data_IF_882707957395
#
_entry.id   IF_882707957395
#
_cell.length_a   1.000
_cell.length_b   1.000
_cell.length_c   1.000
_cell.angle_alpha   90.00
_cell.angle_beta   90.00
_cell.angle_gamma   90.00
#
_symmetry.space_group_name_H-M   'P 1'
#
loop_
_entity.id
_entity.type
_entity.pdbx_description
1 polymer ?
#
# COMPACT_ATOMS: atom_id res chain seq x y z
N UNK A 1 -26.57 9.69 6.21
CA UNK A 1 -26.86 10.47 5.57
C UNK A 1 -26.23 9.63 4.06
N UNK A 2 -26.99 9.22 3.60
CA UNK A 2 -27.20 8.90 1.73
C UNK A 2 -26.74 10.03 0.71
N UNK A 3 -25.35 9.40 0.20
CA UNK A 3 -25.20 10.20 -0.82
C UNK A 3 -25.90 10.66 -2.00
N UNK A 4 -26.73 11.63 -2.00
CA UNK A 4 -27.39 12.05 -3.76
C UNK A 4 -26.49 11.83 -4.59
N UNK A 5 -26.35 11.26 -5.55
CA UNK A 5 -25.33 10.74 -7.23
C UNK A 5 -25.72 12.31 -8.13
N UNK A 6 -27.34 12.92 -7.63
CA UNK A 6 -27.97 13.67 -8.80
C UNK A 6 -27.50 15.58 -8.40
N UNK A 7 -26.75 15.51 -7.65
CA UNK A 7 -26.92 16.71 -6.94
C UNK A 7 -25.46 16.84 -5.85
N UNK A 8 -24.74 15.84 -6.31
CA UNK A 8 -23.04 16.32 -5.98
C UNK A 8 -22.31 17.62 -5.55
N UNK A 9 -22.39 18.29 -6.76
CA UNK A 9 -21.55 19.92 -6.68
C UNK A 9 -22.35 20.42 -5.24
N UNK A 10 -23.62 20.42 -4.94
CA UNK A 10 -24.65 20.97 -4.06
C UNK A 10 -24.07 20.59 -2.52
N UNK A 11 -24.33 19.09 -2.68
CA UNK A 11 -23.62 18.38 -1.21
C UNK A 11 -21.82 18.93 -1.03
N UNK A 12 -20.63 18.79 -2.18
CA UNK A 12 -19.80 19.72 -1.90
C UNK A 12 -19.37 21.25 -1.11
N UNK A 13 -20.66 21.98 -1.99
CA UNK A 13 -20.68 23.12 -1.33
C UNK A 13 -21.41 23.45 -0.17
N UNK A 14 -22.23 22.67 0.25
CA UNK A 14 -22.78 22.44 1.88
C UNK A 14 -21.98 21.93 2.86
N UNK A 15 -20.50 20.81 2.22
CA UNK A 15 -19.63 20.29 3.80
C UNK A 15 -18.77 21.31 3.29
N UNK A 16 -18.26 21.90 2.45
CA UNK A 16 -17.39 22.96 2.24
C UNK A 16 -17.72 24.25 3.23
N UNK A 17 -18.69 24.86 3.30
CA UNK A 17 -19.70 25.82 4.19
C UNK A 17 -19.40 25.16 5.58
N UNK A 18 -20.03 24.52 5.94
CA UNK A 18 -19.80 23.73 7.33
C UNK A 18 -18.06 23.52 7.75
N UNK A 19 -17.05 22.73 7.10
CA UNK A 19 -15.90 22.85 7.26
C UNK A 19 -15.60 24.27 7.71
N UNK A 20 -15.63 25.28 6.75
CA UNK A 20 -15.28 26.46 7.18
C UNK A 20 -15.50 27.02 8.21
N UNK A 21 -16.91 26.84 8.75
CA UNK A 21 -17.50 27.44 9.90
C UNK A 21 -17.02 26.36 11.14
N UNK A 22 -16.92 25.16 11.09
CA UNK A 22 -15.86 24.52 12.05
C UNK A 22 -14.79 24.70 12.20
N UNK A 23 -13.95 25.08 10.84
CA UNK A 23 -12.29 25.85 11.39
C UNK A 23 -12.49 26.95 10.84
N UNK A 24 -12.64 28.17 11.60
CA UNK A 24 -12.33 29.37 11.16
C UNK A 24 -10.63 29.91 10.41
N UNK A 25 -9.59 29.20 11.27
CA UNK A 25 -9.04 29.50 10.68
C UNK A 25 -8.02 28.43 9.58
N UNK A 26 -8.92 27.62 9.20
CA UNK A 26 -7.92 26.96 7.74
C UNK A 26 -7.05 26.85 7.51
N UNK A 27 -6.78 28.63 6.91
CA UNK A 27 -5.60 28.87 6.22
C UNK A 27 -4.26 28.87 6.65
N UNK A 28 -4.71 29.03 8.22
CA UNK A 28 -3.28 29.22 9.01
C UNK A 28 -3.05 27.69 9.26
N UNK A 29 -4.00 27.14 9.42
CA UNK A 29 -3.78 25.59 9.78
C UNK A 29 -2.99 25.00 8.13
N UNK A 30 -3.85 25.59 6.83
CA UNK A 30 -3.18 25.03 6.29
C UNK A 30 -1.58 25.13 5.75
N UNK A 31 -0.89 26.32 6.29
CA UNK A 31 0.63 26.98 6.33
C UNK A 31 1.15 25.88 7.23
N UNK A 32 0.77 26.01 8.39
CA UNK A 32 1.59 24.96 9.07
C UNK A 32 1.92 23.72 8.73
N UNK A 33 0.62 23.08 8.09
CA UNK A 33 0.68 21.26 7.41
C UNK A 33 1.86 21.69 5.74
N UNK A 34 1.71 22.67 5.69
CA UNK A 34 2.41 23.38 4.51
C UNK A 34 4.06 22.77 5.16
N UNK A 35 4.29 23.60 6.03
CA UNK A 35 5.50 24.03 6.42
C UNK A 35 6.28 22.19 7.44
N UNK A 36 5.34 21.89 7.93
CA UNK A 36 5.44 20.28 8.71
C UNK A 36 5.73 19.06 6.87
N UNK A 37 4.97 19.20 5.87
CA UNK A 37 5.31 18.82 4.41
C UNK A 37 6.76 19.18 4.03
N UNK A 38 7.15 20.30 3.60
CA UNK A 38 7.90 20.76 3.53
C UNK A 38 9.61 20.54 4.10
N UNK A 39 9.56 20.03 5.45
CA UNK A 39 10.53 19.00 5.99
C UNK A 39 10.75 17.81 5.58
N UNK A 40 9.80 17.17 5.70
CA UNK A 40 9.76 15.81 5.47
C UNK A 40 10.25 15.61 3.90
N UNK A 41 9.98 16.21 2.95
CA UNK A 41 9.88 16.40 1.49
C UNK A 41 11.87 16.75 1.79
N UNK A 42 12.02 17.61 2.32
CA UNK A 42 13.43 18.17 2.41
C UNK A 42 14.21 16.69 3.15
N UNK A 43 13.71 16.25 3.95
CA UNK A 43 14.63 14.87 4.61
C UNK A 43 14.82 13.87 3.76
N UNK A 44 13.35 13.40 3.08
CA UNK A 44 13.49 12.40 1.77
C UNK A 44 14.67 12.84 0.63
N UNK A 45 14.81 13.92 0.11
CA UNK A 45 14.82 14.55 -1.28
C UNK A 45 16.99 14.10 -0.30
N UNK A 46 17.14 14.61 0.61
CA UNK A 46 18.41 14.55 1.38
C UNK A 46 18.94 13.16 1.52
N UNK A 47 17.67 12.15 1.59
CA UNK A 47 18.03 10.69 1.92
C UNK A 47 18.52 10.15 0.95
N UNK A 48 17.75 10.38 -0.53
CA UNK A 48 17.73 10.39 -1.78
C UNK A 48 19.00 10.80 -2.59
N UNK A 49 19.94 11.84 -2.20
CA UNK A 49 21.13 12.43 -2.68
C UNK A 49 21.85 11.66 -2.42
N UNK A 50 22.21 11.70 -0.95
CA UNK A 50 22.43 10.41 -0.10
C UNK A 50 22.62 8.94 -0.30
N UNK A 51 22.08 8.35 -1.34
CA UNK A 51 21.98 6.97 -1.81
C UNK A 51 20.94 6.00 -0.62
N UNK A 52 20.33 6.88 0.67
CA UNK A 52 19.71 6.64 1.81
C UNK A 52 18.14 5.71 1.25
N UNK A 53 18.06 4.48 1.74
CA UNK A 53 16.49 3.89 1.50
C UNK A 53 16.18 4.94 2.56
N UNK A 54 14.74 5.62 1.45
CA UNK A 54 14.00 6.68 2.26
C UNK A 54 12.78 5.65 2.53
N UNK A 55 12.79 4.43 2.37
CA UNK A 55 11.68 3.24 2.99
C UNK A 55 12.22 2.43 3.57
N UNK A 56 11.78 2.10 4.96
CA UNK A 56 12.50 1.66 6.08
C UNK A 56 12.59 0.57 5.55
N UNK A 57 13.77 -0.76 5.98
CA UNK A 57 13.35 -1.95 5.45
C UNK A 57 13.87 -2.90 7.02
N UNK A 58 12.70 -4.20 6.73
CA UNK A 58 12.97 -4.88 8.05
C UNK A 58 13.13 -6.44 7.54
N UNK A 59 13.94 -7.23 7.92
CA UNK A 59 14.22 -8.47 7.49
C UNK A 59 13.20 -9.36 8.80
N UNK A 60 12.41 -10.30 7.52
CA UNK A 60 11.47 -11.42 8.22
C UNK A 60 11.97 -11.96 9.32
N UNK A 61 13.12 -12.62 9.42
CA UNK A 61 13.71 -12.72 10.86
C UNK A 61 13.66 -12.19 11.92
N UNK A 62 14.20 -10.90 11.89
CA UNK A 62 13.98 -9.84 12.68
C UNK A 62 12.38 -9.87 13.48
N UNK A 63 11.52 -9.74 12.83
CA UNK A 63 9.65 -10.15 12.56
C UNK A 63 9.67 -11.08 13.77
N UNK A 64 10.28 -12.12 13.24
CA UNK A 64 10.17 -13.48 13.85
C UNK A 64 10.63 -13.77 15.32
N UNK A 65 11.44 -12.91 15.15
CA UNK A 65 12.49 -12.87 16.72
C UNK A 65 12.03 -12.20 17.62
N UNK A 66 10.99 -11.30 17.27
CA UNK A 66 10.70 -9.58 17.97
C UNK A 66 11.88 -8.68 18.47
N UNK A 67 12.75 -8.84 17.24
CA UNK A 67 14.27 -8.10 17.08
C UNK A 67 13.98 -6.62 16.25
N UNK A 68 12.71 -6.06 16.08
CA UNK A 68 12.43 -4.84 15.70
C UNK A 68 12.34 -3.67 16.74
N UNK A 69 13.71 -2.70 16.75
CA UNK A 69 13.43 -1.82 17.36
C UNK A 69 12.46 -0.70 17.37
N UNK A 70 12.25 0.15 18.20
CA UNK A 70 11.40 1.30 18.17
C UNK A 70 11.20 1.95 17.54
N UNK A 71 13.07 2.73 16.93
CA UNK A 71 13.53 3.30 16.03
C UNK A 71 13.03 3.05 14.82
N UNK A 72 12.96 1.60 14.16
CA UNK A 72 12.36 1.44 12.94
C UNK A 72 10.84 1.32 12.86
N UNK A 73 10.02 0.88 14.05
CA UNK A 73 9.14 0.86 14.32
C UNK A 73 8.43 2.20 13.83
N UNK A 74 9.05 3.62 15.00
CA UNK A 74 8.49 4.92 14.56
C UNK A 74 8.80 5.50 12.69
N UNK A 75 10.27 5.00 12.27
CA UNK A 75 10.29 5.66 10.96
C UNK A 75 9.26 5.00 10.32
N UNK A 76 8.77 3.57 10.18
CA UNK A 76 7.55 2.82 9.32
C UNK A 76 6.44 3.88 9.81
N UNK A 77 6.06 4.06 10.62
CA UNK A 77 4.71 4.82 11.23
C UNK A 77 4.94 6.28 10.05
N UNK A 78 6.01 6.81 10.21
CA UNK A 78 6.62 8.52 9.80
C UNK A 78 6.33 8.24 8.49
N UNK A 79 6.98 6.98 7.95
CA UNK A 79 7.00 6.79 6.07
C UNK A 79 6.03 6.36 5.70
N UNK A 80 5.01 5.69 6.47
CA UNK A 80 3.57 4.65 6.29
C UNK A 80 4.15 4.10 4.93
N UNK A 81 5.15 3.13 5.15
CA UNK A 81 5.45 2.12 3.97
C UNK A 81 6.85 1.20 4.73
N UNK A 82 6.94 -0.03 4.36
CA UNK A 82 8.15 -0.68 4.61
C UNK A 82 8.38 -1.68 3.78
N UNK A 83 9.40 -2.11 3.31
CA UNK A 83 10.02 -3.27 2.69
C UNK A 83 10.08 -4.28 3.92
N UNK A 84 9.46 -5.31 3.82
CA UNK A 84 10.31 -6.45 4.70
C UNK A 84 10.58 -7.82 3.69
N UNK A 85 12.18 -7.87 3.93
CA UNK A 85 13.33 -8.33 2.85
C UNK A 85 13.00 -10.43 3.43
N UNK A 86 12.95 -10.69 2.72
CA UNK A 86 13.44 -12.76 2.99
C UNK A 86 11.70 -13.03 3.92
N UNK A 87 10.41 -12.56 3.46
CA UNK A 87 9.75 -12.80 3.78
C UNK A 87 9.54 -14.63 3.09
N UNK A 88 10.24 -14.37 1.97
CA UNK A 88 10.03 -15.89 1.09
C UNK A 88 11.28 -15.70 0.51
N UNK A 89 11.89 -16.99 0.40
CA UNK A 89 13.41 -16.96 -0.55
C UNK A 89 13.08 -16.87 -1.76
N UNK A 90 14.37 -16.26 -2.08
CA UNK A 90 14.02 -15.73 -3.63
C UNK A 90 14.13 -17.09 -4.69
N UNK A 91 14.11 -18.40 -4.32
CA UNK A 91 13.93 -19.64 -5.14
C UNK A 91 12.28 -20.22 -4.88
N UNK A 92 12.08 -19.64 -3.73
CA UNK A 92 10.49 -19.92 -4.17
C UNK A 92 9.74 -19.14 -4.42
N UNK A 93 9.92 -17.76 -4.52
CA UNK A 93 9.66 -16.84 -5.30
C UNK A 93 9.51 -16.90 -7.20
N UNK A 94 11.03 -16.88 -7.40
CA UNK A 94 10.91 -17.46 -8.68
C UNK A 94 10.00 -18.95 -9.29
N UNK A 95 10.13 -19.79 -8.19
CA UNK A 95 9.42 -21.05 -8.83
C UNK A 95 7.70 -20.87 -8.87
N UNK A 96 7.18 -20.05 -7.82
CA UNK A 96 5.95 -19.56 -8.09
C UNK A 96 5.85 -18.57 -9.37
N UNK A 97 7.04 -17.91 -9.95
CA UNK A 97 6.54 -16.95 -11.17
C UNK A 97 6.65 -18.03 -12.10
N UNK A 98 7.17 -19.20 -12.03
CA UNK A 98 7.33 -19.78 -13.70
C UNK A 98 6.31 -20.72 -13.09
N UNK A 99 5.86 -21.15 -12.12
CA UNK A 99 4.25 -21.88 -11.99
C UNK A 99 2.90 -21.19 -12.51
N UNK A 100 3.02 -19.66 -12.14
CA UNK A 100 2.49 -18.59 -12.82
C UNK A 100 2.53 -18.40 -14.15
N UNK A 101 3.65 -18.54 -15.03
CA UNK A 101 3.38 -18.53 -16.37
C UNK A 101 3.09 -19.50 -17.05
N UNK A 102 3.17 -21.10 -16.09
CA UNK A 102 2.94 -22.17 -16.48
C UNK A 102 1.34 -22.07 -17.00
N UNK A 103 0.65 -21.65 -15.71
CA UNK A 103 -0.96 -21.75 -15.18
C UNK A 103 -0.94 -20.79 -16.30
N UNK A 104 -0.71 -19.38 -16.74
CA UNK A 104 -1.15 -18.36 -18.09
C UNK A 104 -0.97 -19.12 -19.51
N UNK A 105 0.00 -19.54 -19.84
CA UNK A 105 0.03 -20.75 -20.80
C UNK A 105 -1.07 -21.82 -21.25
N UNK A 106 -1.06 -22.27 -20.32
CA UNK A 106 -1.73 -23.79 -20.00
C UNK A 106 -3.25 -23.28 -20.53
N UNK A 107 -4.06 -22.51 -19.79
CA UNK A 107 -5.05 -22.04 -20.24
C UNK A 107 -5.12 -20.86 -20.98
N UNK A 108 -4.15 -20.41 -22.17
CA UNK A 108 -4.38 -19.82 -23.57
C UNK A 108 -4.73 -18.30 -22.74
N UNK A 109 -4.22 -17.95 -22.08
CA UNK A 109 -4.42 -16.57 -21.06
C UNK A 109 -4.10 -15.39 -22.00
N UNK A 110 -3.34 -15.13 -22.51
CA UNK A 110 -3.02 -14.47 -23.67
C UNK A 110 -3.72 -14.40 -25.16
N UNK A 111 -4.16 -15.43 -25.29
CA UNK A 111 -4.96 -15.83 -25.79
C UNK A 111 -6.65 -15.61 -26.59
N UNK A 112 -6.58 -15.24 -25.34
CA UNK A 112 -8.02 -14.92 -24.93
C UNK A 112 -8.26 -13.36 -25.28
N UNK A 113 -9.25 -13.29 -26.06
CA UNK A 113 -10.01 -11.78 -26.84
C UNK A 113 -10.95 -11.67 -25.89
N UNK A 114 -10.39 -11.13 -24.77
CA UNK A 114 -11.32 -10.21 -23.49
C UNK A 114 -11.73 -9.19 -23.45
N UNK A 115 -12.83 -8.29 -24.22
CA UNK A 115 -13.08 -7.09 -24.53
C UNK A 115 -13.52 -6.49 -23.36
N UNK A 116 -13.91 -7.20 -22.45
CA UNK A 116 -14.10 -6.16 -20.84
C UNK A 116 -13.04 -6.55 -19.87
N UNK A 117 -12.01 -6.71 -20.48
CA UNK A 117 -10.79 -6.41 -19.48
C UNK A 117 -9.78 -5.37 -20.01
N UNK A 118 -9.97 -5.20 -20.77
CA UNK A 118 -9.22 -4.25 -21.69
C UNK A 118 -9.61 -2.85 -21.51
N UNK A 119 -10.92 -2.29 -21.19
CA UNK A 119 -11.35 -1.02 -20.96
C UNK A 119 -10.93 -0.76 -19.22
N UNK A 120 -10.37 -1.40 -18.90
CA UNK A 120 -9.94 -0.67 -17.28
C UNK A 120 -8.25 -0.31 -17.64
N UNK A 121 -7.67 -0.60 -18.28
CA UNK A 121 -6.20 -0.31 -18.31
C UNK A 121 -5.70 0.07 -20.09
N UNK A 122 -6.97 0.10 -20.92
CA UNK A 122 -7.04 1.16 -21.96
C UNK A 122 -5.50 2.40 -22.08
N UNK A 123 -5.39 3.08 -21.36
CA UNK A 123 -4.41 3.76 -21.50
C UNK A 123 -2.68 3.25 -21.36
N UNK A 124 -2.98 2.01 -20.68
CA UNK A 124 -0.97 0.95 -20.75
C UNK A 124 -1.31 0.21 -22.13
N UNK A 125 -1.05 1.23 -22.98
CA UNK A 125 -0.49 0.48 -24.62
C UNK A 125 0.38 -0.43 -24.55
N UNK A 126 0.81 -1.76 -23.87
CA UNK A 126 1.74 -2.93 -24.39
C UNK A 126 1.20 -4.16 -24.86
N UNK A 127 2.06 -4.70 -25.47
CA UNK A 127 1.50 -5.60 -25.93
C UNK A 127 1.25 -7.08 -25.40
N UNK A 128 1.69 -6.67 -23.98
CA UNK A 128 1.29 -7.70 -22.75
C UNK A 128 0.61 -6.71 -21.79
N UNK A 129 -0.64 -7.21 -21.40
CA UNK A 129 -1.45 -6.67 -20.12
C UNK A 129 -0.30 -6.78 -18.56
N UNK A 130 -0.23 -5.48 -18.35
CA UNK A 130 0.62 -5.37 -17.23
C UNK A 130 -0.06 -5.87 -16.22
N UNK A 131 -1.39 -6.32 -15.99
CA UNK A 131 -2.01 -6.75 -14.77
C UNK A 131 -3.07 -7.66 -15.25
N UNK A 132 -2.63 -9.09 -14.97
CA UNK A 132 -3.03 -10.25 -15.55
C UNK A 132 -4.16 -10.63 -14.12
N UNK A 133 -6.09 -10.11 -15.04
CA UNK A 133 -6.88 -10.88 -14.19
C UNK A 133 -6.85 -12.09 -13.32
N UNK A 134 -6.38 -12.79 -13.36
CA UNK A 134 -6.09 -13.88 -11.91
C UNK A 134 -6.00 -14.28 -11.02
N UNK A 135 -6.82 -14.58 -10.42
CA UNK A 135 -6.84 -14.48 -9.03
C UNK A 135 -6.79 -16.35 -8.01
N UNK A 136 -6.96 -17.16 -8.57
CA UNK A 136 -6.55 -18.77 -7.82
C UNK A 136 -5.43 -19.25 -8.29
N UNK A 137 -5.05 -19.02 -9.37
CA UNK A 137 -3.58 -19.55 -9.49
C UNK A 137 -2.97 -20.17 -7.90
N UNK A 138 -2.40 -21.31 -8.29
CA UNK A 138 -1.45 -22.08 -6.82
C UNK A 138 -0.93 -21.13 -6.14
N UNK A 139 0.34 -20.43 -6.66
CA UNK A 139 1.33 -19.75 -6.47
C UNK A 139 0.46 -18.59 -5.40
N UNK A 140 -0.56 -18.01 -5.77
CA UNK A 140 -1.26 -17.04 -5.27
C UNK A 140 -2.15 -17.51 -4.08
N UNK A 141 -2.77 -18.36 -4.00
CA UNK A 141 -3.66 -18.99 -3.02
C UNK A 141 -2.67 -19.35 -2.14
N UNK A 142 -0.96 -20.38 -2.26
CA UNK A 142 -0.34 -20.70 -1.59
C UNK A 142 0.69 -19.71 -0.95
N UNK A 143 0.78 -18.49 -1.55
CA UNK A 143 1.31 -17.50 -1.01
C UNK A 143 0.28 -16.79 0.28
N UNK A 144 -0.94 -16.59 -0.09
CA UNK A 144 -1.90 -15.92 0.70
C UNK A 144 -1.75 -16.52 1.60
N UNK A 145 -2.20 -17.91 1.84
CA UNK A 145 -1.94 -18.80 3.30
C UNK A 145 -0.62 -19.25 4.01
N UNK A 146 0.29 -18.82 3.69
CA UNK A 146 1.49 -18.92 4.19
C UNK A 146 1.34 -18.29 5.48
N UNK A 147 1.94 -19.40 6.43
CA UNK A 147 2.24 -18.97 7.74
C UNK A 147 3.36 -17.74 7.43
N UNK A 148 4.06 -17.52 6.77
CA UNK A 148 5.18 -16.56 6.89
C UNK A 148 4.66 -15.15 6.58
N UNK A 149 3.72 -15.34 5.65
CA UNK A 149 2.69 -14.04 5.49
C UNK A 149 1.81 -13.81 6.50
N UNK A 150 1.37 -14.37 6.64
CA UNK A 150 0.10 -14.17 8.14
C UNK A 150 1.19 -13.46 8.95
N UNK A 151 1.95 -13.78 9.90
CA UNK A 151 2.94 -13.49 10.70
C UNK A 151 3.85 -12.12 10.40
N UNK A 152 4.30 -11.75 8.72
CA UNK A 152 4.33 -10.79 8.55
C UNK A 152 2.95 -9.49 8.42
N UNK A 153 2.30 -10.15 8.09
CA UNK A 153 0.83 -9.59 8.10
C UNK A 153 0.35 -8.58 9.97
N UNK A 154 0.24 -9.74 10.89
CA UNK A 154 0.37 -9.81 12.25
C UNK A 154 1.13 -8.65 12.50
N UNK A 155 2.42 -9.08 12.52
CA UNK A 155 3.23 -7.60 12.89
C UNK A 155 2.86 -6.00 12.12
N UNK A 156 2.50 -6.50 10.86
CA UNK A 156 2.15 -4.91 10.28
C UNK A 156 0.82 -4.21 11.07
N UNK A 157 -0.05 -5.34 10.92
CA UNK A 157 -1.53 -5.02 11.92
C UNK A 157 -1.39 -4.21 13.27
N UNK A 158 -0.17 -4.71 13.93
CA UNK A 158 -0.10 -4.26 15.02
C UNK A 158 0.57 -2.89 15.38
N UNK A 159 0.91 -2.13 14.43
CA UNK A 159 1.88 -1.19 14.35
C UNK A 159 0.82 -0.31 14.57
N UNK A 160 -0.79 -0.55 14.13
CA UNK A 160 -1.55 0.69 14.18
C UNK A 160 -1.95 0.65 16.09
N UNK A 161 -3.11 2.14 16.26
CA UNK A 161 -3.64 1.49 17.29
C UNK A 161 -5.06 1.21 17.12
N UNK A 162 -5.14 -0.36 17.83
CA UNK A 162 -6.36 -0.88 17.34
C UNK A 162 -7.03 -0.96 18.95
N UNK A 163 -6.62 -0.25 19.56
CA UNK A 163 -7.44 -0.73 21.05
C UNK A 163 -7.62 0.60 21.44
N UNK A 164 -9.30 1.43 21.74
CA UNK A 164 -9.67 2.18 21.89
C UNK A 164 -9.19 2.02 23.80
N UNK A 165 -8.06 2.53 24.44
CA UNK A 165 -8.15 2.78 25.59
C UNK A 165 -8.71 4.03 26.08
N UNK A 166 -10.05 4.34 26.11
CA UNK A 166 -10.85 5.02 27.04
C UNK A 166 -10.69 4.46 28.30
N UNK A 167 -9.37 5.66 28.82
CA UNK A 167 -9.29 6.07 29.91
C UNK A 167 -10.27 7.15 30.20
N UNK A 168 -12.11 6.60 30.48
CA UNK A 168 -12.84 7.96 31.39
C UNK A 168 -11.51 8.73 32.62
#
# INVERSE_FOLDING_TARGET
MSIDTTNIPEQIRTLKRRVREQCPDMKEHFRELESLLAKEISTIEAANISGESVIPEIAFSDITKNRVDNTTIEAVKRRGAVVVRGVFTQEKASGWYGELESYLDNNGYYEQDNPELDHYFSDLKSDRPQICAVYWSKPQVEARQSPKLAQARSFLNRLWNYQDNETL
#
